data_IF_230309693336
#
_entry.id   IF_230309693336
#
_cell.length_a   1.000
_cell.length_b   1.000
_cell.length_c   1.000
_cell.angle_alpha   90.00
_cell.angle_beta   90.00
_cell.angle_gamma   90.00
#
_symmetry.space_group_name_H-M   'P 1'
#
loop_
_entity.id
_entity.type
_entity.pdbx_description
1 polymer ?
#
# COMPACT_ATOMS: atom_id res chain seq x y z
N UNK A 1 73.94 -1.14 -4.99
CA UNK A 1 72.87 -0.03 -5.70
C UNK A 1 71.20 -0.13 -4.54
N UNK A 2 71.68 1.11 -3.93
CA UNK A 2 70.34 1.13 -2.90
C UNK A 2 69.27 2.37 -3.11
N UNK A 3 67.78 1.26 -3.62
CA UNK A 3 66.67 2.22 -3.90
C UNK A 3 66.18 2.64 -2.61
N UNK A 4 66.26 3.78 -2.36
CA UNK A 4 65.27 4.25 -1.58
C UNK A 4 63.93 4.97 -2.37
N UNK A 5 62.83 4.08 -2.24
CA UNK A 5 61.41 4.36 -2.39
C UNK A 5 60.57 5.35 -1.77
N UNK A 6 60.74 6.44 -2.02
CA UNK A 6 60.06 7.76 -1.26
C UNK A 6 58.38 7.37 -0.83
N UNK A 7 57.30 7.09 -0.33
CA UNK A 7 56.07 7.07 -0.51
C UNK A 7 55.23 8.52 0.34
N UNK A 8 55.09 9.12 -0.95
CA UNK A 8 54.09 10.50 -1.09
C UNK A 8 52.51 10.06 -0.73
N UNK A 9 52.23 10.59 0.66
CA UNK A 9 50.49 10.15 0.89
C UNK A 9 49.85 11.23 0.49
N UNK A 10 48.77 10.40 -0.09
CA UNK A 10 47.93 11.83 -0.88
C UNK A 10 47.04 11.83 0.17
N UNK A 11 46.34 12.82 1.06
CA UNK A 11 45.59 13.25 2.34
C UNK A 11 44.30 12.92 0.98
N UNK A 12 43.24 12.23 1.63
CA UNK A 12 41.63 12.56 0.97
C UNK A 12 41.08 13.23 1.93
N UNK A 13 40.92 14.09 1.89
CA UNK A 13 40.00 15.56 2.03
C UNK A 13 38.31 15.17 2.35
N UNK A 14 37.31 14.24 2.97
CA UNK A 14 36.51 13.73 3.55
C UNK A 14 35.90 15.46 4.01
N UNK A 15 34.90 16.07 2.56
CA UNK A 15 33.90 16.65 2.95
C UNK A 15 32.77 16.27 2.89
N UNK A 16 32.16 16.86 4.27
CA UNK A 16 31.01 16.23 4.69
C UNK A 16 29.64 17.32 3.83
N UNK A 17 28.86 16.36 2.89
CA UNK A 17 27.97 17.16 2.26
C UNK A 17 26.41 17.34 3.67
N UNK A 18 26.43 18.83 3.74
CA UNK A 18 25.48 18.88 4.53
C UNK A 18 23.95 18.45 4.28
N UNK A 19 23.07 17.66 4.58
CA UNK A 19 21.93 17.19 3.61
C UNK A 19 20.39 18.43 4.57
N UNK A 20 19.84 18.53 3.74
CA UNK A 20 19.12 19.71 4.00
C UNK A 20 17.68 19.12 5.09
N UNK A 21 17.68 19.85 6.09
CA UNK A 21 16.79 18.95 7.04
C UNK A 21 15.43 19.38 6.49
N UNK A 22 14.32 18.26 6.23
CA UNK A 22 13.02 18.35 5.74
C UNK A 22 12.24 19.34 6.59
N UNK A 23 11.51 19.74 6.22
CA UNK A 23 9.86 20.69 6.37
C UNK A 23 9.15 19.63 7.25
N UNK A 24 8.87 19.64 8.20
CA UNK A 24 7.44 19.07 9.18
C UNK A 24 6.56 19.84 8.88
N UNK A 25 5.92 19.63 8.07
CA UNK A 25 4.35 20.05 7.80
C UNK A 25 3.65 19.53 8.80
N UNK A 26 3.67 20.67 10.30
CA UNK A 26 2.69 20.78 11.72
C UNK A 26 1.91 22.02 10.67
N UNK A 27 0.75 21.24 10.83
CA UNK A 27 -0.91 22.17 11.12
C UNK A 27 -0.72 22.57 12.09
N UNK A 28 -0.71 23.67 12.89
CA UNK A 28 -0.89 24.18 14.39
C UNK A 28 -2.69 24.51 14.07
N UNK A 29 -3.42 23.94 15.18
CA UNK A 29 -4.63 23.98 15.41
C UNK A 29 -4.70 25.58 16.15
N UNK A 30 -4.93 26.72 15.85
CA UNK A 30 -5.64 28.10 16.78
C UNK A 30 -7.25 27.73 16.64
N UNK A 31 -8.25 27.99 17.27
CA UNK A 31 -8.18 28.12 18.84
C UNK A 31 -9.36 27.34 18.93
N UNK A 32 -9.32 26.61 20.04
CA UNK A 32 -10.46 26.08 20.91
C UNK A 32 -10.81 27.37 22.22
N UNK A 33 -11.50 27.79 22.55
CA UNK A 33 -11.82 28.37 23.53
C UNK A 33 -13.09 28.29 24.33
N UNK A 34 -12.63 27.42 25.68
CA UNK A 34 -13.84 27.06 26.64
C UNK A 34 -14.36 25.57 26.57
N UNK A 35 -13.71 24.93 27.28
CA UNK A 35 -14.02 23.93 28.47
C UNK A 35 -14.36 23.95 29.93
N UNK A 36 -15.45 24.23 30.51
CA UNK A 36 -15.45 22.85 31.08
C UNK A 36 -16.88 22.03 31.55
N UNK A 37 -16.83 20.88 31.49
CA UNK A 37 -16.58 20.02 32.38
C UNK A 37 -16.37 18.40 32.27
N UNK A 38 -15.56 17.94 33.45
CA UNK A 38 -15.51 16.43 33.19
C UNK A 38 -16.82 16.05 34.44
N UNK A 39 -17.09 15.10 35.02
CA UNK A 39 -16.92 13.60 34.69
C UNK A 39 -18.26 12.91 33.90
N UNK A 40 -18.20 10.90 33.66
CA UNK A 40 -17.75 10.71 34.42
C UNK A 40 -17.70 9.39 33.50
N UNK A 41 -16.82 8.05 33.14
CA UNK A 41 -17.28 6.58 33.39
C UNK A 41 -18.69 6.04 32.37
N UNK A 42 -18.11 5.46 30.88
CA UNK A 42 -18.53 4.43 30.24
C UNK A 42 -19.30 4.55 29.11
N UNK A 43 -19.03 4.91 28.26
CA UNK A 43 -19.91 4.34 27.24
C UNK A 43 -18.69 4.74 25.83
N UNK A 44 -18.66 3.52 25.05
CA UNK A 44 -17.43 3.35 24.02
C UNK A 44 -18.05 4.63 22.68
N UNK A 45 -17.54 5.89 23.00
CA UNK A 45 -17.41 6.71 21.75
C UNK A 45 -17.47 6.24 20.16
N UNK A 46 -18.66 6.20 19.88
CA UNK A 46 -19.15 6.18 18.43
C UNK A 46 -18.34 6.54 17.68
N UNK A 47 -17.82 5.70 16.39
CA UNK A 47 -16.92 6.31 15.89
C UNK A 47 -18.07 7.23 15.01
N UNK A 48 -16.70 9.11 14.61
CA UNK A 48 -17.18 10.09 13.50
C UNK A 48 -17.27 9.29 12.17
N UNK A 49 -18.65 9.20 11.76
CA UNK A 49 -19.18 7.93 10.78
C UNK A 49 -19.74 9.64 10.14
N UNK A 50 -18.94 10.67 9.77
CA UNK A 50 -18.91 11.92 8.74
C UNK A 50 -18.66 11.40 7.41
N UNK A 51 -18.98 10.62 6.84
CA UNK A 51 -18.84 10.11 5.37
C UNK A 51 -20.36 9.46 5.07
N UNK A 52 -20.46 10.33 4.08
CA UNK A 52 -21.52 11.36 3.39
C UNK A 52 -22.33 9.43 2.95
N UNK A 53 -23.34 9.06 3.67
CA UNK A 53 -24.09 7.74 3.00
C UNK A 53 -24.36 7.67 1.73
N UNK A 54 -23.82 7.37 0.46
CA UNK A 54 -24.33 7.58 -0.60
C UNK A 54 -22.94 7.59 -1.73
N UNK A 55 -21.64 7.43 -1.08
CA UNK A 55 -20.78 8.00 -2.00
C UNK A 55 -19.88 6.17 -1.60
N UNK A 56 -19.95 5.46 -2.86
CA UNK A 56 -18.98 4.20 -3.00
C UNK A 56 -17.30 4.46 -3.48
N UNK A 57 -16.34 4.22 -2.51
CA UNK A 57 -14.83 4.45 -2.12
C UNK A 57 -14.71 3.41 -3.89
N UNK A 58 -12.89 3.70 -3.46
CA UNK A 58 -12.53 2.89 -4.87
C UNK A 58 -11.16 1.68 -4.15
N UNK A 59 -11.24 0.75 -5.11
CA UNK A 59 -9.34 0.28 -4.95
C UNK A 59 -8.63 0.65 -5.65
N UNK A 60 -7.50 1.14 -5.27
CA UNK A 60 -6.54 1.63 -5.93
C UNK A 60 -5.16 1.07 -6.15
N UNK A 61 -4.20 1.40 -7.35
CA UNK A 61 -2.83 0.95 -6.65
C UNK A 61 -1.70 2.22 -7.82
N UNK A 62 -0.97 1.98 -7.00
CA UNK A 62 0.29 2.92 -7.30
C UNK A 62 1.48 2.73 -7.53
N UNK A 63 2.11 2.86 -8.21
CA UNK A 63 3.83 2.53 -9.00
C UNK A 63 4.65 3.18 -8.66
N UNK A 64 5.00 3.18 -7.81
CA UNK A 64 6.57 3.82 -7.28
C UNK A 64 7.95 3.29 -7.36
N UNK A 65 8.24 1.74 -8.30
CA UNK A 65 8.94 1.52 -8.92
C UNK A 65 9.74 2.36 -10.23
N UNK A 66 10.84 1.99 -10.52
CA UNK A 66 11.43 2.05 -11.45
C UNK A 66 11.27 1.84 -12.69
N UNK A 67 10.27 1.00 -12.98
CA UNK A 67 10.01 0.11 -13.51
C UNK A 67 8.47 0.06 -13.98
N UNK A 68 7.60 -0.71 -15.73
CA UNK A 68 6.52 -0.37 -15.34
C UNK A 68 5.79 -1.73 -14.79
N UNK A 69 4.78 -1.29 -14.37
CA UNK A 69 3.86 -2.62 -13.81
C UNK A 69 2.77 -2.67 -14.81
N UNK A 70 2.58 -4.36 -14.74
CA UNK A 70 1.35 -4.70 -15.42
C UNK A 70 0.41 -5.42 -14.37
N UNK A 71 -1.29 -4.99 -15.09
CA UNK A 71 -2.10 -4.92 -13.65
C UNK A 71 -3.15 -5.99 -15.05
N UNK A 72 -3.98 -6.48 -14.26
CA UNK A 72 -5.35 -7.39 -14.85
C UNK A 72 -6.37 -7.41 -13.74
N UNK A 73 -7.79 -6.87 -13.59
CA UNK A 73 -8.42 -7.30 -12.84
C UNK A 73 -9.34 -8.13 -13.33
N UNK A 74 -9.28 -9.39 -12.40
CA UNK A 74 -10.63 -10.57 -13.08
C UNK A 74 -11.14 -10.51 -11.30
N UNK A 75 -12.36 -10.77 -12.11
CA UNK A 75 -13.78 -11.20 -11.51
C UNK A 75 -13.86 -12.86 -10.39
N UNK A 76 -14.32 -13.65 -10.16
CA UNK A 76 -14.87 -14.52 -9.32
C UNK A 76 -14.42 -16.08 -10.54
N UNK A 77 -14.74 -15.27 -11.58
CA UNK A 77 -14.53 -16.42 -12.75
C UNK A 77 -12.77 -15.81 -13.33
N UNK A 78 -11.51 -16.80 -13.16
CA UNK A 78 -10.35 -16.27 -13.44
C UNK A 78 -10.47 -15.99 -14.87
N UNK A 79 -11.07 -16.44 -15.89
CA UNK A 79 -11.43 -16.71 -17.19
C UNK A 79 -11.95 -14.46 -17.56
N UNK A 80 -12.13 -14.14 -16.70
CA UNK A 80 -13.17 -12.85 -16.39
C UNK A 80 -12.15 -11.85 -16.01
N UNK A 81 -11.28 -11.40 -16.88
CA UNK A 81 -9.89 -10.92 -17.06
C UNK A 81 -10.02 -9.66 -17.45
N UNK A 82 -10.02 -7.91 -17.59
CA UNK A 82 -9.62 -7.26 -18.11
C UNK A 82 -8.48 -7.41 -19.01
N UNK A 83 -8.74 -6.53 -19.92
CA UNK A 83 -7.46 -6.39 -20.65
C UNK A 83 -6.35 -5.88 -19.75
N UNK A 84 -5.24 -6.12 -20.32
CA UNK A 84 -3.91 -5.78 -19.30
C UNK A 84 -3.90 -4.19 -19.43
N UNK A 85 -3.26 -3.49 -18.25
CA UNK A 85 -3.18 -2.51 -18.30
C UNK A 85 -2.02 -2.18 -17.45
N UNK A 86 -1.06 -0.84 -18.29
CA UNK A 86 0.38 -0.68 -17.89
C UNK A 86 0.26 0.69 -17.01
N UNK A 87 0.85 0.39 -15.74
CA UNK A 87 1.51 1.67 -14.94
C UNK A 87 2.74 2.35 -15.13
N UNK A 88 3.02 3.46 -15.75
CA UNK A 88 4.11 3.73 -15.94
C UNK A 88 5.02 3.63 -14.63
N UNK A 89 6.43 3.65 -14.73
CA UNK A 89 7.64 3.87 -13.48
C UNK A 89 6.94 5.02 -12.86
N UNK A 90 7.16 5.30 -11.80
CA UNK A 90 7.00 6.85 -10.49
C UNK A 90 6.15 6.81 -10.76
N UNK A 91 5.32 6.96 -11.78
CA UNK A 91 3.93 7.91 -11.39
C UNK A 91 2.38 6.93 -11.98
N UNK A 92 2.69 6.14 -12.84
CA UNK A 92 1.34 5.00 -12.61
C UNK A 92 0.58 4.76 -11.89
N UNK A 93 -0.57 4.95 -12.52
CA UNK A 93 -1.89 4.63 -11.01
C UNK A 93 -3.22 3.53 -11.95
N UNK A 94 -3.59 3.01 -11.13
CA UNK A 94 -4.75 2.69 -11.51
C UNK A 94 -5.87 2.89 -10.41
N UNK A 95 -7.42 2.95 -11.01
CA UNK A 95 -8.09 3.08 -10.07
C UNK A 95 -9.76 2.45 -9.91
N UNK A 96 -10.43 1.72 -9.64
CA UNK A 96 -11.86 1.66 -10.05
C UNK A 96 -12.36 1.60 -8.64
N UNK A 97 -13.95 2.09 -8.91
CA UNK A 97 -15.14 2.08 -7.88
C UNK A 97 -15.41 0.22 -7.61
N UNK A 98 -15.17 0.19 -6.58
CA UNK A 98 -15.87 -0.62 -6.04
C UNK A 98 -17.12 -1.46 -6.53
N UNK A 99 -16.88 -2.32 -6.98
CA UNK A 99 -17.82 -3.59 -7.14
C UNK A 99 -20.04 -3.23 -7.11
N UNK A 100 -20.08 -3.92 -7.99
CA UNK A 100 -21.62 -4.21 -7.42
C UNK A 100 -21.51 -5.34 -5.73
N UNK A 101 -22.50 -5.21 -5.00
CA UNK A 101 -22.35 -5.84 -3.80
C UNK A 101 -22.21 -7.51 -4.01
N UNK A 102 -21.16 -8.61 -3.33
CA UNK A 102 -20.74 -9.70 -3.40
C UNK A 102 -20.27 -10.45 -4.60
N UNK A 103 -19.74 -9.49 -5.58
CA UNK A 103 -19.02 -9.55 -6.73
C UNK A 103 -17.34 -8.88 -6.22
N UNK A 104 -16.56 -10.25 -5.81
CA UNK A 104 -15.53 -10.33 -5.72
C UNK A 104 -14.06 -9.81 -6.62
N UNK A 105 -13.15 -9.16 -6.67
CA UNK A 105 -12.33 -8.41 -7.42
C UNK A 105 -10.68 -8.63 -6.83
N UNK A 106 -10.22 -9.52 -7.82
CA UNK A 106 -8.66 -9.35 -7.66
C UNK A 106 -7.66 -8.52 -8.42
N UNK A 107 -7.22 -7.53 -8.24
CA UNK A 107 -5.47 -6.79 -8.83
C UNK A 107 -4.66 -7.51 -9.01
N UNK A 108 -4.47 -8.45 -9.78
CA UNK A 108 -3.13 -8.76 -10.34
C UNK A 108 -1.99 -8.21 -10.89
N UNK A 109 -1.20 -8.24 -10.01
CA UNK A 109 -0.12 -7.24 -10.58
C UNK A 109 1.39 -7.82 -10.90
N UNK A 110 1.84 -7.82 -12.01
CA UNK A 110 3.27 -8.49 -12.01
C UNK A 110 4.14 -7.05 -12.89
N UNK A 111 5.47 -7.32 -12.90
CA UNK A 111 6.62 -6.97 -13.78
C UNK A 111 6.44 -7.35 -14.91
N UNK A 112 6.41 -8.27 -15.70
CA UNK A 112 6.19 -8.38 -16.97
C UNK A 112 5.28 -8.75 -17.39
N UNK A 113 4.68 -8.29 -18.96
CA UNK A 113 3.93 -8.02 -19.94
C UNK A 113 3.25 -9.26 -19.93
N UNK A 114 1.76 -9.48 -19.86
CA UNK A 114 1.18 -11.05 -20.74
C UNK A 114 0.89 -11.92 -19.14
N UNK A 115 1.45 -11.80 -17.90
CA UNK A 115 1.78 -12.16 -17.06
C UNK A 115 0.32 -12.50 -15.94
N UNK A 116 -0.64 -13.10 -15.92
CA UNK A 116 -2.25 -12.85 -14.97
C UNK A 116 -2.03 -13.78 -14.07
N UNK A 117 -0.74 -15.06 -13.78
CA UNK A 117 -1.43 -16.18 -13.42
C UNK A 117 -0.42 -16.58 -12.29
N UNK A 118 0.89 -15.84 -12.25
CA UNK A 118 2.09 -15.92 -11.74
C UNK A 118 3.32 -15.60 -12.17
N UNK A 119 4.61 -14.56 -11.59
CA UNK A 119 4.14 -14.64 -10.36
C UNK A 119 3.52 -12.81 -10.28
N UNK A 120 2.64 -13.04 -9.89
CA UNK A 120 1.68 -11.85 -9.12
C UNK A 120 1.98 -11.50 -7.63
N UNK A 121 1.67 -10.16 -7.08
CA UNK A 121 0.86 -9.94 -5.85
C UNK A 121 -0.68 -9.77 -6.42
N UNK A 122 -1.84 -10.26 -5.73
CA UNK A 122 -3.06 -10.09 -5.66
C UNK A 122 -3.45 -8.88 -4.63
N UNK A 123 -4.32 -7.65 -4.86
CA UNK A 123 -5.12 -7.28 -4.25
C UNK A 123 -6.52 -7.47 -4.48
N UNK A 124 -7.17 -8.20 -3.18
CA UNK A 124 -8.42 -8.82 -3.36
C UNK A 124 -8.99 -7.89 -2.57
N UNK A 125 -10.81 -7.70 -3.31
CA UNK A 125 -11.50 -6.69 -2.53
C UNK A 125 -12.69 -7.21 -3.02
N UNK A 126 -14.04 -7.16 -1.91
CA UNK A 126 -15.26 -7.54 -2.43
C UNK A 126 -16.54 -6.49 -1.22
N UNK A 127 -17.30 -6.00 -2.09
CA UNK A 127 -18.52 -4.77 -1.42
C UNK A 127 -19.24 -5.88 -0.98
N UNK A 128 -19.48 -6.25 0.67
CA UNK A 128 -20.09 -7.25 1.53
C UNK A 128 -21.85 -6.89 1.31
N UNK A 129 -22.15 -5.62 0.40
CA UNK A 129 -23.80 -5.12 0.71
C UNK A 129 -24.02 -4.47 1.65
N UNK A 130 -23.13 -4.68 2.61
CA UNK A 130 -24.01 -3.94 4.55
C UNK A 130 -22.98 -2.51 4.32
N UNK A 131 -22.64 -2.13 3.42
CA UNK A 131 -21.95 -0.60 3.84
C UNK A 131 -20.27 -0.53 3.95
N UNK A 132 -19.95 -1.82 3.80
CA UNK A 132 -18.49 -2.28 3.97
C UNK A 132 -17.89 -2.89 2.52
N UNK A 133 -16.54 -2.86 2.40
CA UNK A 133 -15.87 -3.76 2.06
C UNK A 133 -14.52 -4.23 2.27
N UNK A 134 -14.45 -5.93 2.13
CA UNK A 134 -13.77 -7.06 2.51
C UNK A 134 -12.55 -6.88 1.58
N UNK A 135 -11.05 -6.53 2.50
CA UNK A 135 -10.29 -7.08 1.13
C UNK A 135 -8.91 -7.84 2.11
N UNK A 136 -8.02 -7.84 1.02
CA UNK A 136 -7.33 -8.41 1.30
C UNK A 136 -5.83 -8.12 0.58
N UNK A 137 -4.58 -8.82 0.66
CA UNK A 137 -3.31 -8.86 -0.14
C UNK A 137 -3.16 -10.31 -0.15
N UNK A 138 -2.26 -10.90 -1.28
CA UNK A 138 -2.09 -12.29 -1.48
C UNK A 138 -0.69 -12.33 -2.09
N UNK A 139 0.08 -12.83 -1.96
CA UNK A 139 1.32 -13.72 -2.52
C UNK A 139 0.93 -15.40 -3.17
N UNK A 140 -0.18 -15.65 -2.66
CA UNK A 140 0.07 -17.37 -2.73
C UNK A 140 0.30 -17.69 -4.30
N UNK A 141 0.43 -16.89 -5.43
CA UNK A 141 0.63 -16.91 -6.15
C UNK A 141 1.92 -16.17 -6.79
N UNK A 142 3.15 -15.77 -6.14
CA UNK A 142 4.30 -15.57 -6.02
C UNK A 142 4.06 -13.97 -5.47
N UNK A 143 5.34 -13.27 -5.09
CA UNK A 143 5.68 -11.87 -5.10
C UNK A 143 6.40 -11.32 -5.75
N UNK A 144 6.86 -10.75 -7.10
CA UNK A 144 7.39 -10.06 -7.70
C UNK A 144 7.98 -8.84 -7.48
N UNK A 145 7.26 -8.28 -5.96
CA UNK A 145 7.32 -6.85 -5.61
C UNK A 145 8.25 -6.70 -4.09
N UNK A 146 8.01 -8.42 -3.46
CA UNK A 146 9.24 -8.71 -2.28
C UNK A 146 10.48 -7.95 -2.02
N UNK A 147 11.08 -8.02 -3.64
CA UNK A 147 12.24 -7.73 -2.97
C UNK A 147 12.48 -5.72 -3.16
N UNK A 148 11.56 -5.10 -3.36
CA UNK A 148 11.30 -3.59 -3.36
C UNK A 148 10.06 -3.41 -2.17
N UNK A 149 9.72 -4.28 -1.51
CA UNK A 149 8.40 -3.67 -0.48
C UNK A 149 6.89 -3.04 -1.46
N UNK A 150 6.01 -2.93 -0.34
CA UNK A 150 4.82 -2.62 -0.72
C UNK A 150 3.98 -2.16 0.23
N UNK A 151 2.81 -1.34 0.30
CA UNK A 151 2.08 -0.51 1.47
C UNK A 151 0.60 -1.13 0.88
N UNK A 152 -0.03 -1.67 1.94
CA UNK A 152 -1.60 -1.87 2.11
C UNK A 152 -2.32 -0.23 2.74
N UNK A 153 -2.87 0.78 1.97
CA UNK A 153 -2.97 1.79 2.23
C UNK A 153 -4.39 2.14 2.35
N UNK A 154 -4.91 3.12 2.92
CA UNK A 154 -6.72 3.78 3.13
C UNK A 154 -6.33 5.29 3.62
N UNK A 155 -7.51 5.93 2.86
CA UNK A 155 -7.99 7.58 2.99
C UNK A 155 -8.28 7.40 4.41
N UNK A 156 -8.79 6.22 5.09
CA UNK A 156 -9.75 6.14 6.39
C UNK A 156 -8.21 5.26 7.69
N UNK A 157 -8.87 5.95 8.61
CA UNK A 157 -7.40 5.66 9.25
C UNK A 157 -8.59 4.64 10.52
N UNK A 158 -9.56 4.03 10.57
CA UNK A 158 -9.93 2.99 11.10
C UNK A 158 -9.81 1.88 10.29
N UNK A 159 -9.18 1.75 9.08
CA UNK A 159 -8.99 0.60 8.01
C UNK A 159 -7.57 0.37 8.49
N UNK A 160 -7.58 -0.74 8.05
CA UNK A 160 -5.88 -1.70 8.28
C UNK A 160 -5.41 -0.89 7.39
N UNK A 161 -3.80 -0.85 7.94
CA UNK A 161 -3.13 -0.02 6.91
C UNK A 161 -1.36 -0.43 7.45
N UNK A 162 -0.85 -0.93 6.45
CA UNK A 162 0.30 -1.59 6.79
C UNK A 162 1.73 -1.58 5.92
N UNK A 163 3.06 -1.58 6.58
CA UNK A 163 3.67 -1.54 5.50
C UNK A 163 4.37 -3.13 4.76
N UNK A 164 4.44 -3.66 4.26
CA UNK A 164 5.87 -4.65 3.90
C UNK A 164 7.31 -4.38 3.04
N UNK A 165 8.10 -4.38 4.09
CA UNK A 165 8.99 -3.56 4.24
C UNK A 165 10.00 -4.76 3.06
N UNK A 166 10.87 -4.03 2.24
CA UNK A 166 11.59 -4.90 1.43
C UNK A 166 12.68 -6.00 2.28
N UNK A 167 13.08 -7.02 1.59
CA UNK A 167 14.17 -8.03 2.48
C UNK A 167 15.55 -7.21 3.50
N UNK A 168 15.54 -7.83 4.29
CA UNK A 168 16.33 -7.31 5.37
C UNK A 168 15.60 -6.94 7.11
N UNK A 169 14.58 -6.43 7.00
CA UNK A 169 13.78 -5.99 8.32
C UNK A 169 13.03 -7.50 8.26
N UNK A 170 12.14 -8.35 7.27
CA UNK A 170 11.31 -9.13 7.33
C UNK A 170 11.72 -10.07 6.18
N UNK A 171 11.07 -11.41 5.99
CA UNK A 171 11.26 -11.94 4.53
C UNK A 171 10.13 -12.11 3.81
N UNK A 172 8.54 -12.15 5.02
CA UNK A 172 7.03 -12.72 4.77
C UNK A 172 6.19 -11.70 5.65
N UNK A 173 5.45 -10.65 5.35
CA UNK A 173 4.60 -10.12 6.26
C UNK A 173 3.74 -10.73 6.41
N UNK A 174 3.13 -10.95 7.83
CA UNK A 174 2.10 -11.68 8.11
C UNK A 174 0.55 -11.84 8.08
N UNK A 175 0.18 -10.75 7.76
CA UNK A 175 -0.64 -10.06 7.01
C UNK A 175 -1.40 -10.11 5.77
N UNK A 176 -0.50 -10.34 4.88
CA UNK A 176 -0.67 -11.20 3.64
C UNK A 176 -0.61 -12.81 3.55
N UNK A 177 -1.39 -12.48 2.45
CA UNK A 177 -1.47 -14.50 2.50
C UNK A 177 -0.54 -15.01 1.39
N UNK A 178 0.25 -15.70 2.30
CA UNK A 178 1.29 -17.16 1.76
C UNK A 178 0.94 -18.17 0.96
N UNK A 179 -0.48 -18.72 1.67
CA UNK A 179 -1.02 -19.88 1.47
C UNK A 179 -2.56 -19.55 1.83
N UNK A 180 -3.10 -20.27 1.24
CA UNK A 180 -4.79 -19.64 1.55
C UNK A 180 -5.40 -19.71 3.07
N UNK A 181 -4.81 -20.17 4.00
CA UNK A 181 -4.76 -20.16 5.25
C UNK A 181 -4.03 -18.97 6.39
N UNK A 182 -2.76 -18.70 5.69
CA UNK A 182 -2.43 -17.25 6.81
C UNK A 182 -2.47 -16.21 5.96
N UNK A 183 -3.19 -15.22 6.96
CA UNK A 183 -2.90 -13.94 6.30
C UNK A 183 -4.44 -12.89 6.87
N UNK A 184 -4.30 -12.26 6.71
CA UNK A 184 -5.90 -10.95 6.81
C UNK A 184 -6.76 -10.78 6.05
N UNK A 185 -7.84 -11.12 6.01
CA UNK A 185 -8.92 -10.51 5.52
C UNK A 185 -9.38 -9.45 6.44
N UNK A 186 -9.42 -8.03 5.80
CA UNK A 186 -10.00 -6.61 6.79
C UNK A 186 -10.98 -6.48 6.12
N UNK A 187 -11.79 -5.66 7.11
CA UNK A 187 -13.20 -4.54 6.47
C UNK A 187 -12.94 -3.40 6.74
N UNK A 188 -13.70 -2.44 5.55
CA UNK A 188 -13.39 -1.10 6.03
C UNK A 188 -15.14 -0.01 5.60
N UNK A 189 -15.24 0.58 5.87
CA UNK A 189 -16.54 1.43 5.23
C UNK A 189 -16.34 1.77 3.97
N UNK A 190 -17.63 1.47 2.79
CA UNK A 190 -17.95 1.55 1.37
C UNK A 190 -17.15 2.49 0.54
N UNK A 191 -17.33 3.25 1.70
CA UNK A 191 -17.08 4.63 0.84
C UNK A 191 -15.61 5.53 1.23
N UNK A 192 -14.59 4.31 1.39
CA UNK A 192 -13.25 4.22 1.86
C UNK A 192 -12.68 3.90 0.35
N UNK A 193 -11.35 4.95 -0.05
CA UNK A 193 -10.50 4.55 -0.51
C UNK A 193 -9.34 3.50 -0.20
N UNK A 194 -9.09 2.69 -0.72
CA UNK A 194 -8.43 1.45 -0.77
C UNK A 194 -7.28 0.90 -1.31
N UNK A 195 -5.95 0.97 -1.19
CA UNK A 195 -4.47 0.54 -2.31
C UNK A 195 -3.45 -0.17 -2.00
N UNK A 196 -2.73 0.07 -3.14
CA UNK A 196 -1.70 -0.64 -3.12
C UNK A 196 -0.57 0.30 -3.51
N UNK A 197 0.52 0.54 -2.68
CA UNK A 197 1.64 1.35 -3.24
C UNK A 197 2.83 0.24 -3.43
N UNK A 198 3.36 0.75 -4.55
CA UNK A 198 4.65 -0.66 -4.87
C UNK A 198 5.75 0.09 -4.62
N UNK A 199 7.11 -0.90 -4.58
CA UNK A 199 8.47 -0.39 -4.07
C UNK A 199 8.16 1.26 -3.19
N UNK A 200 7.60 1.31 -2.34
CA UNK A 200 7.45 2.20 -1.37
C UNK A 200 8.99 1.87 -0.06
#
# INVERSE_FOLDING_TARGET
MHFTTTITALGFVLSAAAVPASQSWIVDPAAATDAPAVPDSGNPVAADANVAAGTTGDANVRNYCDFPVYLYVCGQDPASCTPEYTLAAKTGTYSEVFSTPNNGRSIKMGTTSGEVAKPILQFEYTNTGSGQVAYDLSEVNGNPFGPYGFFLTSNNNACFHEECPAPGTHDVCPWVFTTPTNGQVSDCPIASSIGVTLCG
#
